data_IF_466677725993
#
_entry.id   IF_466677725993
#
_cell.length_a   1.000
_cell.length_b   1.000
_cell.length_c   1.000
_cell.angle_alpha   90.00
_cell.angle_beta   90.00
_cell.angle_gamma   90.00
#
_symmetry.space_group_name_H-M   'P 1'
#
loop_
_entity.id
_entity.type
_entity.pdbx_description
1 polymer ?
#
# COMPACT_ATOMS: atom_id res chain seq x y z
N UNK A 1 -22.72 -6.90 4.51
CA UNK A 1 -21.99 -7.64 5.02
C UNK A 1 -22.60 -8.98 4.52
N UNK A 2 -22.56 -9.31 3.55
CA UNK A 2 -22.50 -10.69 2.74
C UNK A 2 -22.59 -11.67 3.08
N UNK A 3 -23.17 -12.60 3.00
CA UNK A 3 -23.08 -13.98 4.20
C UNK A 3 -22.07 -14.85 3.24
N UNK A 4 -21.51 -15.38 3.54
CA UNK A 4 -20.39 -16.29 3.06
C UNK A 4 -20.53 -17.50 2.66
N UNK A 5 -21.84 -18.13 2.88
CA UNK A 5 -22.78 -18.73 2.27
C UNK A 5 -23.49 -18.62 1.14
N UNK A 6 -23.76 -17.52 0.53
CA UNK A 6 -24.28 -17.06 -0.73
C UNK A 6 -23.42 -17.00 -1.45
N UNK A 7 -22.60 -16.83 -1.11
CA UNK A 7 -21.05 -16.27 -2.55
C UNK A 7 -20.20 -17.39 -3.10
N UNK A 8 -20.38 -18.96 -2.88
CA UNK A 8 -19.78 -19.88 -3.19
C UNK A 8 -20.30 -20.42 -4.77
N UNK A 9 -22.25 -20.11 -4.78
CA UNK A 9 -22.72 -19.94 -5.95
C UNK A 9 -22.39 -19.60 -7.00
N UNK A 10 -22.43 -17.74 -6.70
CA UNK A 10 -22.00 -17.37 -7.44
C UNK A 10 -20.63 -17.41 -8.29
N UNK A 11 -19.36 -17.59 -7.37
CA UNK A 11 -18.47 -18.16 -7.98
C UNK A 11 -17.91 -19.12 -8.97
N UNK A 12 -19.16 -19.98 -8.82
CA UNK A 12 -19.03 -21.44 -9.75
C UNK A 12 -20.31 -20.91 -11.07
N UNK A 13 -21.19 -20.26 -10.63
CA UNK A 13 -21.66 -19.53 -12.14
C UNK A 13 -21.40 -18.69 -12.89
N UNK A 14 -20.13 -17.81 -12.46
CA UNK A 14 -19.72 -16.57 -13.36
C UNK A 14 -17.98 -17.21 -13.42
N UNK A 15 -17.78 -18.35 -12.71
CA UNK A 15 -16.53 -18.74 -13.70
C UNK A 15 -15.59 -17.87 -12.72
N UNK A 16 -15.41 -17.46 -11.94
CA UNK A 16 -14.67 -16.20 -11.13
C UNK A 16 -13.19 -17.08 -10.58
N UNK A 17 -12.23 -16.70 -11.53
CA UNK A 17 -10.91 -17.12 -10.88
C UNK A 17 -10.33 -16.62 -9.55
N UNK A 18 -10.93 -15.89 -9.27
CA UNK A 18 -10.56 -14.43 -7.88
C UNK A 18 -11.89 -13.56 -7.31
N UNK A 19 -12.17 -13.47 -6.37
CA UNK A 19 -13.03 -12.44 -5.92
C UNK A 19 -12.79 -11.58 -6.36
N UNK A 20 -13.89 -10.55 -7.36
CA UNK A 20 -14.12 -9.80 -7.92
C UNK A 20 -13.75 -8.08 -7.32
N UNK A 21 -13.75 -8.21 -6.19
CA UNK A 21 -14.10 -6.78 -4.96
C UNK A 21 -13.11 -6.87 -3.76
N UNK A 22 -12.31 -7.87 -4.18
CA UNK A 22 -11.19 -7.77 -3.04
C UNK A 22 -10.35 -6.55 -3.19
N UNK A 23 -9.87 -5.88 -1.85
CA UNK A 23 -8.71 -4.94 -1.71
C UNK A 23 -7.61 -5.38 -2.04
N UNK A 24 -7.13 -6.64 -1.85
CA UNK A 24 -5.89 -6.93 -2.12
C UNK A 24 -5.36 -7.65 -3.36
N UNK A 25 -5.43 -7.28 -4.87
CA UNK A 25 -5.28 -7.69 -5.93
C UNK A 25 -3.56 -7.33 -6.12
N UNK A 26 -2.58 -7.96 -6.49
CA UNK A 26 -1.76 -8.03 -6.69
C UNK A 26 -1.17 -6.57 -7.53
N UNK A 27 -0.73 -5.86 -7.31
CA UNK A 27 -0.23 -4.48 -8.21
C UNK A 27 0.43 -4.67 -9.47
N UNK A 28 0.95 -5.79 -9.59
CA UNK A 28 1.48 -6.61 -11.08
C UNK A 28 0.06 -6.62 -11.73
N UNK A 29 -1.15 -7.03 -11.02
CA UNK A 29 -2.21 -7.31 -12.09
C UNK A 29 -3.01 -6.06 -12.05
N UNK A 30 -2.62 -5.25 -12.11
CA UNK A 30 -3.24 -3.34 -11.41
C UNK A 30 -3.53 -3.11 -13.59
N UNK A 31 -4.48 -3.08 -13.98
CA UNK A 31 -4.70 -2.42 -15.17
C UNK A 31 -3.85 -1.23 -15.75
N UNK A 32 -3.24 -1.49 -16.71
CA UNK A 32 -2.09 -0.79 -16.96
C UNK A 32 -2.70 0.59 -17.81
N UNK A 33 -3.80 1.39 -17.04
CA UNK A 33 -3.70 2.66 -17.49
C UNK A 33 -2.81 3.68 -17.94
N UNK A 34 -2.87 4.35 -18.51
CA UNK A 34 -2.08 5.68 -19.00
C UNK A 34 -1.53 6.48 -17.57
N UNK A 35 -2.69 7.01 -16.74
CA UNK A 35 -2.55 8.08 -15.85
C UNK A 35 -1.95 6.96 -14.53
N UNK A 36 -2.23 5.91 -13.98
CA UNK A 36 -1.43 4.90 -13.50
C UNK A 36 0.24 4.98 -14.06
N UNK A 37 0.46 4.75 -15.12
CA UNK A 37 1.90 4.46 -15.58
C UNK A 37 2.61 5.84 -15.40
N UNK A 38 2.46 6.79 -16.43
CA UNK A 38 2.74 8.34 -15.63
C UNK A 38 2.98 8.87 -14.45
N UNK A 39 1.92 8.51 -13.55
CA UNK A 39 1.58 8.68 -12.46
C UNK A 39 3.12 8.08 -11.58
N UNK A 40 3.35 6.82 -11.99
CA UNK A 40 4.46 5.93 -11.63
C UNK A 40 5.66 6.31 -11.41
N UNK A 41 5.92 6.53 -12.84
CA UNK A 41 6.93 6.79 -14.00
C UNK A 41 7.76 8.11 -12.97
N UNK A 42 6.47 9.54 -12.61
CA UNK A 42 7.02 10.51 -12.20
C UNK A 42 7.50 10.35 -10.51
N UNK A 43 7.14 9.67 -9.94
CA UNK A 43 7.32 9.14 -8.66
C UNK A 43 8.45 8.52 -8.29
N UNK A 44 8.99 7.83 -9.91
CA UNK A 44 10.50 6.32 -9.56
C UNK A 44 11.31 7.62 -9.75
N UNK A 45 10.79 8.83 -10.58
CA UNK A 45 11.94 9.79 -11.28
C UNK A 45 12.33 10.57 -9.97
N UNK A 46 11.61 10.57 -8.64
CA UNK A 46 11.67 11.22 -7.46
C UNK A 46 13.09 10.57 -6.42
N UNK A 47 12.75 8.95 -6.88
CA UNK A 47 13.92 8.06 -6.09
C UNK A 47 15.10 8.68 -5.66
N UNK A 48 16.07 9.18 -7.22
CA UNK A 48 17.35 9.29 -7.60
C UNK A 48 17.56 10.90 -6.70
N UNK A 49 17.00 11.46 -6.85
CA UNK A 49 17.42 12.69 -5.81
C UNK A 49 16.53 12.73 -4.36
N UNK A 50 16.18 11.69 -4.26
CA UNK A 50 15.33 11.64 -2.65
C UNK A 50 14.54 12.70 -2.62
N UNK A 51 14.11 12.72 -3.56
CA UNK A 51 12.68 14.24 -3.35
C UNK A 51 11.66 13.82 -2.77
N UNK A 52 11.21 14.70 -2.28
CA UNK A 52 9.47 14.58 -1.51
C UNK A 52 8.64 14.47 -2.65
N UNK A 53 7.31 13.68 -2.75
CA UNK A 53 6.42 13.44 -4.07
C UNK A 53 5.21 13.75 -2.93
N UNK A 54 4.13 14.67 -3.52
CA UNK A 54 2.80 14.74 -2.76
C UNK A 54 1.92 14.28 -4.42
N UNK A 55 0.99 12.91 -4.06
CA UNK A 55 -0.07 12.66 -4.79
C UNK A 55 -1.29 12.52 -4.14
N UNK A 56 -2.18 13.70 -5.42
CA UNK A 56 -3.35 14.51 -4.81
C UNK A 56 -4.33 14.12 -5.76
N UNK A 57 -5.54 14.81 -5.30
CA UNK A 57 -6.91 14.51 -6.36
C UNK A 57 -8.06 14.09 -5.37
N UNK A 58 -9.11 14.11 -6.28
CA UNK A 58 -10.40 13.13 -4.93
C UNK A 58 -10.31 12.07 -4.57
N UNK A 59 -11.34 11.14 -3.53
CA UNK A 59 -11.36 10.58 -2.96
C UNK A 59 -11.42 8.96 -4.28
N UNK A 60 -10.93 7.77 -3.86
CA UNK A 60 -10.88 6.86 -4.82
C UNK A 60 -10.50 6.72 -6.06
N UNK A 61 -9.66 8.49 -6.38
CA UNK A 61 -8.71 8.56 -7.45
C UNK A 61 -7.92 7.10 -7.79
N UNK A 62 -7.53 6.33 -6.92
CA UNK A 62 -6.24 5.68 -7.32
C UNK A 62 -4.98 5.84 -6.50
N UNK A 63 -4.93 6.94 -5.67
CA UNK A 63 -3.49 7.80 -5.18
C UNK A 63 -3.07 6.22 -4.48
N UNK A 64 -3.80 5.75 -3.12
CA UNK A 64 -3.18 4.47 -2.50
C UNK A 64 -2.61 3.19 -3.68
N UNK A 65 -3.17 3.27 -4.80
CA UNK A 65 -2.87 2.09 -5.90
C UNK A 65 -1.89 2.61 -6.79
N UNK A 66 -1.61 3.75 -6.67
CA UNK A 66 -0.42 4.17 -7.40
C UNK A 66 0.89 4.27 -6.44
N UNK A 67 0.98 4.61 -5.31
CA UNK A 67 1.89 4.40 -3.92
C UNK A 67 2.12 2.74 -3.90
N UNK A 68 0.94 2.17 -3.88
CA UNK A 68 1.26 0.34 -4.08
C UNK A 68 2.06 0.16 -4.87
N UNK A 69 1.66 0.42 -6.80
CA UNK A 69 2.43 -0.01 -7.51
C UNK A 69 3.93 0.14 -7.61
N UNK A 70 4.23 1.68 -7.24
CA UNK A 70 5.33 1.99 -6.57
C UNK A 70 6.58 0.91 -5.92
N UNK A 71 6.13 1.23 -4.56
CA UNK A 71 6.26 0.26 -3.82
C UNK A 71 6.36 -1.13 -4.11
N UNK A 72 5.54 -2.10 -4.81
CA UNK A 72 5.85 -3.39 -4.74
C UNK A 72 6.87 -3.67 -6.03
N UNK A 73 7.20 -2.36 -7.11
CA UNK A 73 7.98 -2.03 -8.60
C UNK A 73 9.64 -2.37 -7.79
N UNK A 74 9.99 -1.58 -6.77
CA UNK A 74 11.20 -1.13 -6.15
C UNK A 74 11.70 -2.38 -5.69
N UNK A 75 12.99 -2.69 -6.21
CA UNK A 75 13.98 -3.69 -5.60
C UNK A 75 14.35 -3.58 -4.06
N UNK A 76 14.38 -4.43 -2.94
CA UNK A 76 14.56 -4.47 -1.66
C UNK A 76 16.01 -4.45 -1.19
N UNK A 77 16.84 -4.33 -2.39
CA UNK A 77 18.44 -4.25 -1.84
C UNK A 77 18.81 -2.49 -1.60
N UNK A 78 18.30 -2.26 -2.60
CA UNK A 78 18.38 -0.15 -2.04
C UNK A 78 17.19 0.20 -1.34
N UNK A 79 15.87 0.10 -1.52
CA UNK A 79 15.11 0.45 -0.77
C UNK A 79 14.37 -0.25 0.25
N UNK A 80 14.10 0.48 0.60
CA UNK A 80 13.03 0.09 2.43
C UNK A 80 11.74 0.88 2.01
N UNK A 81 10.75 -0.05 1.90
CA UNK A 81 9.33 1.10 2.10
C UNK A 81 8.55 0.97 3.62
N UNK A 82 8.14 2.11 3.95
CA UNK A 82 7.44 1.90 5.24
C UNK A 82 6.16 2.56 5.14
N UNK A 83 5.12 2.10 5.39
CA UNK A 83 3.58 2.65 5.36
C UNK A 83 3.06 3.16 6.66
N UNK A 84 3.08 4.63 6.57
CA UNK A 84 2.89 5.53 7.78
C UNK A 84 1.19 5.10 7.87
N UNK A 85 1.11 5.16 9.16
CA UNK A 85 0.13 5.05 10.20
C UNK A 85 -1.58 6.11 9.49
N UNK A 86 -2.26 5.82 9.30
CA UNK A 86 -3.61 6.72 8.54
C UNK A 86 -3.84 8.45 9.04
N UNK A 87 -3.49 8.06 10.52
CA UNK A 87 -3.43 9.54 11.14
C UNK A 87 -2.48 8.99 12.59
N UNK A 88 -1.08 9.99 12.33
CA UNK A 88 -0.05 10.16 13.09
C UNK A 88 -0.30 11.53 14.48
N UNK A 89 -1.24 11.88 13.84
CA UNK A 89 -1.93 13.34 14.41
C UNK A 89 -1.78 13.62 15.93
N UNK A 90 -1.81 12.73 16.90
CA UNK A 90 -1.59 13.23 17.75
C UNK A 90 -0.23 13.06 18.63
N UNK A 91 0.77 11.66 18.01
CA UNK A 91 1.60 11.01 18.83
C UNK A 91 2.96 11.04 17.74
N UNK A 92 4.04 11.97 17.56
CA UNK A 92 4.80 11.38 16.37
C UNK A 92 5.58 10.04 17.21
N UNK A 93 5.41 9.93 18.42
CA UNK A 93 5.76 8.41 18.81
C UNK A 93 5.37 7.42 18.31
N UNK A 94 4.22 7.15 17.72
CA UNK A 94 3.38 6.26 16.81
C UNK A 94 4.00 5.78 15.29
N UNK A 95 4.17 6.94 15.08
CA UNK A 95 5.05 6.91 13.61
C UNK A 95 6.43 6.31 13.95
N UNK A 96 7.13 6.92 14.49
CA UNK A 96 8.93 6.13 15.18
C UNK A 96 8.61 4.76 15.60
N UNK A 97 7.77 4.54 16.44
CA UNK A 97 7.52 3.05 16.64
C UNK A 97 7.35 2.44 15.20
N UNK A 98 5.92 2.60 14.52
CA UNK A 98 6.01 1.95 13.26
C UNK A 98 7.32 2.05 12.51
N UNK A 99 8.06 2.52 12.46
CA UNK A 99 8.97 2.42 11.54
C UNK A 99 10.44 1.68 11.63
N UNK A 100 10.26 2.12 13.57
CA UNK A 100 11.02 1.07 14.13
C UNK A 100 10.73 -0.31 14.24
N UNK A 101 9.76 -1.00 14.64
CA UNK A 101 8.97 -2.09 14.35
C UNK A 101 8.92 -2.54 12.40
N UNK A 102 8.52 -2.42 11.77
CA UNK A 102 8.75 -2.45 10.40
C UNK A 102 10.23 -2.54 10.08
N UNK A 103 11.38 -2.21 10.63
CA UNK A 103 12.71 -1.96 10.56
C UNK A 103 13.32 -3.15 11.49
N UNK A 104 12.10 -3.99 11.78
CA UNK A 104 13.20 -5.17 12.63
C UNK A 104 14.01 -4.30 13.83
N UNK A 105 13.65 -2.96 14.28
CA UNK A 105 14.16 -2.53 15.51
C UNK A 105 13.55 -2.23 16.48
N UNK A 106 13.29 -3.59 17.47
CA UNK A 106 12.87 -3.64 18.12
C UNK A 106 12.73 -2.19 18.95
N UNK A 107 11.84 -1.53 19.70
CA UNK A 107 11.33 -0.44 20.27
C UNK A 107 11.75 -0.78 21.91
N UNK A 108 12.10 -0.21 23.08
CA UNK A 108 12.51 -0.97 24.07
C UNK A 108 11.73 -1.82 24.93
N UNK A 109 12.17 -3.25 26.01
CA UNK A 109 11.81 -3.51 26.87
C UNK A 109 10.77 -2.85 27.48
N UNK A 110 9.30 -3.14 27.76
CA UNK A 110 8.24 -2.57 28.98
C UNK A 110 9.40 -2.57 29.93
N UNK A 111 10.36 -1.40 30.96
CA UNK A 111 10.51 -1.49 32.04
C UNK A 111 9.30 -1.96 33.19
N UNK A 112 9.87 -3.14 33.75
CA UNK A 112 8.34 -3.34 35.09
C UNK A 112 8.62 -2.48 35.71
N UNK A 113 7.08 -2.00 36.10
CA UNK A 113 6.88 -2.07 37.64
C UNK A 113 5.34 -2.39 37.40
#
# INVERSE_FOLDING_TARGET
MISRRTESKYRKHFTFTAWSFEHALDPKEFYPASSITEATKRLEHLLGPRAIGLVTGEANFGKTTVCRKLSAALHPSPYRVFHAPPLPTDNVMELYKSIGWESGLSAPSAIGH
#
